data_IF_354055522840
#
_entry.id   IF_354055522840
#
_cell.length_a   1.000
_cell.length_b   1.000
_cell.length_c   1.000
_cell.angle_alpha   90.00
_cell.angle_beta   90.00
_cell.angle_gamma   90.00
#
_symmetry.space_group_name_H-M   'P 1'
#
loop_
_entity.id
_entity.type
_entity.pdbx_description
1 polymer ?
#
# COMPACT_ATOMS: atom_id res chain seq x y z
N UNK A 1 15.41 -11.89 -3.03
CA UNK A 1 15.04 -10.95 -1.87
C UNK A 1 14.84 -11.37 -0.33
N UNK A 2 15.53 -10.86 1.00
CA UNK A 2 15.36 -11.95 2.01
C UNK A 2 13.26 -11.41 2.22
N UNK A 3 12.99 -12.26 2.95
CA UNK A 3 11.70 -12.12 3.41
C UNK A 3 11.96 -11.40 4.90
N UNK A 4 11.81 -10.15 4.87
CA UNK A 4 11.79 -9.53 6.68
C UNK A 4 10.08 -10.35 7.24
N UNK A 5 10.03 -10.93 8.65
CA UNK A 5 9.59 -10.71 9.31
C UNK A 5 8.85 -9.49 10.02
N UNK A 6 8.14 -8.62 9.49
CA UNK A 6 7.64 -7.05 10.15
C UNK A 6 6.34 -7.80 11.07
N UNK A 7 6.86 -7.84 12.71
CA UNK A 7 5.54 -7.97 12.96
C UNK A 7 4.82 -6.47 13.32
N UNK A 8 3.36 -7.11 13.43
CA UNK A 8 2.68 -6.13 13.86
C UNK A 8 2.55 -5.80 15.62
N UNK A 9 2.34 -4.65 16.30
CA UNK A 9 2.44 -4.67 17.64
C UNK A 9 0.87 -5.34 17.86
N UNK A 10 0.81 -5.55 19.37
CA UNK A 10 -0.70 -6.10 19.49
C UNK A 10 -1.79 -5.40 19.47
N UNK A 11 -1.83 -4.48 19.42
CA UNK A 11 -3.39 -3.45 19.82
C UNK A 11 -3.76 -3.24 18.10
N UNK A 12 -2.78 -3.22 16.83
CA UNK A 12 -2.63 -3.28 15.68
C UNK A 12 -3.27 -4.80 15.40
N UNK A 13 -2.98 -5.87 15.56
CA UNK A 13 -3.17 -7.53 15.60
C UNK A 13 -4.82 -7.25 16.14
N UNK A 14 -5.05 -6.70 16.90
CA UNK A 14 -6.29 -7.18 17.58
C UNK A 14 -7.42 -6.32 16.70
N UNK A 15 -6.82 -5.03 16.57
CA UNK A 15 -8.02 -4.44 15.02
C UNK A 15 -7.92 -4.69 13.66
N UNK A 16 -7.06 -5.46 13.17
CA UNK A 16 -7.22 -6.01 12.28
C UNK A 16 -7.67 -7.56 12.08
N UNK A 17 -7.41 -8.47 13.27
CA UNK A 17 -8.44 -9.46 13.51
C UNK A 17 -9.84 -8.98 13.65
N UNK A 18 -10.69 -7.93 14.54
CA UNK A 18 -12.19 -7.25 14.43
C UNK A 18 -12.41 -6.77 13.63
N UNK A 19 -11.41 -6.30 12.53
CA UNK A 19 -12.35 -5.98 11.10
C UNK A 19 -11.97 -7.11 10.22
N UNK A 20 -11.29 -7.73 10.21
CA UNK A 20 -11.77 -9.48 9.46
C UNK A 20 -12.79 -10.25 9.78
N UNK A 21 -13.24 -9.86 10.78
CA UNK A 21 -13.92 -10.87 11.32
C UNK A 21 -15.39 -10.15 10.84
N UNK A 22 -15.56 -8.50 11.04
CA UNK A 22 -16.71 -7.65 10.90
C UNK A 22 -17.04 -8.09 9.23
N UNK A 23 -16.04 -8.31 8.33
CA UNK A 23 -15.98 -8.74 7.13
C UNK A 23 -16.44 -9.86 6.51
N UNK A 24 -16.19 -10.80 7.45
CA UNK A 24 -16.14 -12.64 7.39
C UNK A 24 -14.81 -13.19 6.30
N UNK A 25 -13.47 -12.17 6.43
CA UNK A 25 -13.17 -12.46 6.15
C UNK A 25 -11.81 -13.47 7.00
N UNK A 26 -10.31 -13.78 6.65
CA UNK A 26 -9.39 -14.43 7.31
C UNK A 26 -8.73 -13.05 7.58
N UNK A 27 -7.84 -12.46 9.16
CA UNK A 27 -6.85 -11.60 8.94
C UNK A 27 -5.87 -11.19 8.29
N UNK A 28 -5.21 -12.44 7.74
CA UNK A 28 -4.46 -12.55 6.93
C UNK A 28 -4.48 -12.29 5.29
N UNK A 29 -6.11 -12.58 5.13
CA UNK A 29 -6.81 -12.03 3.46
C UNK A 29 -6.87 -10.36 3.63
N UNK A 30 -7.75 -10.07 4.55
CA UNK A 30 -7.58 -8.56 4.80
C UNK A 30 -6.09 -7.77 4.70
N UNK A 31 -5.57 -8.51 5.38
CA UNK A 31 -3.84 -8.00 5.62
C UNK A 31 -3.54 -7.80 4.08
N UNK A 32 -3.10 -8.98 3.11
CA UNK A 32 -3.10 -8.96 2.03
C UNK A 32 -3.68 -8.07 0.78
N UNK A 33 -4.97 -7.46 1.35
CA UNK A 33 -5.99 -6.65 0.28
C UNK A 33 -5.69 -5.39 0.84
N UNK A 34 -5.48 -5.15 2.38
CA UNK A 34 -4.54 -3.30 2.53
C UNK A 34 -3.64 -3.22 1.69
N UNK A 35 -2.49 -4.10 1.89
CA UNK A 35 -1.11 -4.08 1.15
C UNK A 35 -1.12 -3.72 -0.51
N UNK A 36 -2.26 -4.71 -0.64
CA UNK A 36 -2.22 -4.74 -2.72
C UNK A 36 -3.03 -3.03 -3.05
N UNK A 37 -4.02 -2.96 -1.93
CA UNK A 37 -4.62 -1.44 -1.91
C UNK A 37 -3.58 0.15 -1.65
N UNK A 38 -2.64 -0.41 -1.03
CA UNK A 38 -1.31 0.90 -0.45
C UNK A 38 -0.52 0.82 -1.53
N UNK A 39 -0.40 -0.28 -2.38
CA UNK A 39 0.14 -0.46 -3.05
C UNK A 39 0.17 0.22 -5.05
N UNK A 40 -1.29 0.07 -5.11
CA UNK A 40 -1.67 0.25 -5.90
C UNK A 40 -1.90 2.07 -5.80
N UNK A 41 -1.96 2.82 -4.19
CA UNK A 41 -2.31 3.66 -4.32
C UNK A 41 -0.61 4.33 -4.58
N UNK A 42 0.09 3.97 -4.07
CA UNK A 42 1.35 4.57 -4.06
C UNK A 42 2.23 4.59 -5.75
N UNK A 43 1.65 2.89 -6.32
CA UNK A 43 2.40 3.36 -7.57
C UNK A 43 1.48 3.55 -8.82
N UNK A 44 0.39 4.15 -8.65
CA UNK A 44 -1.00 4.78 -9.32
C UNK A 44 0.15 5.91 -10.13
N UNK A 45 0.03 5.64 -11.41
CA UNK A 45 0.93 7.40 -11.93
C UNK A 45 -0.15 8.37 -11.80
N UNK A 46 0.62 9.81 -10.98
CA UNK A 46 0.38 10.79 -10.38
C UNK A 46 0.54 11.56 -11.45
N UNK A 47 -0.49 11.94 -12.80
CA UNK A 47 -0.07 13.40 -13.37
C UNK A 47 0.41 14.62 -12.69
N UNK A 48 2.14 15.39 -13.13
CA UNK A 48 2.71 15.92 -12.68
C UNK A 48 1.79 17.03 -12.68
N UNK A 49 1.46 17.87 -11.49
CA UNK A 49 0.34 19.29 -11.51
C UNK A 49 1.45 19.90 -12.07
N UNK A 50 2.96 19.71 -12.37
CA UNK A 50 3.87 21.06 -12.36
C UNK A 50 4.11 21.09 -13.69
N UNK A 51 4.67 22.41 -14.54
CA UNK A 51 5.11 22.36 -15.45
C UNK A 51 6.62 21.25 -15.91
N UNK A 52 5.41 20.77 -17.00
CA UNK A 52 6.72 20.23 -17.91
C UNK A 52 7.59 20.89 -18.82
N UNK A 53 8.81 21.25 -18.31
CA UNK A 53 9.57 22.02 -18.81
C UNK A 53 10.28 21.11 -20.11
N UNK A 54 10.39 21.64 -21.25
CA UNK A 54 10.91 20.80 -22.37
C UNK A 54 12.56 20.61 -22.52
N UNK A 55 13.06 18.82 -22.79
CA UNK A 55 14.67 19.52 -22.84
C UNK A 55 14.92 20.06 -24.56
N UNK A 56 15.38 21.18 -24.77
CA UNK A 56 15.70 21.85 -25.74
C UNK A 56 17.28 21.20 -26.07
N UNK A 57 17.81 20.61 -27.19
CA UNK A 57 18.98 20.51 -27.75
C UNK A 57 19.08 21.91 -28.28
N UNK A 58 20.54 21.73 -27.97
CA UNK A 58 21.67 23.33 -27.85
C UNK A 58 21.69 22.99 -29.37
N UNK A 59 21.24 24.62 -30.55
CA UNK A 59 21.76 24.86 -31.62
C UNK A 59 23.00 24.93 -31.97
#
# INVERSE_FOLDING_TARGET
MPIEEIGLDQGLMEQLVREAERRGVSPDALAAELIRKELANRTKPRNPRGTVTPFHRRA
#
